data_IF_745022607933
#
_entry.id   IF_745022607933
#
_cell.length_a   1.000
_cell.length_b   1.000
_cell.length_c   1.000
_cell.angle_alpha   90.00
_cell.angle_beta   90.00
_cell.angle_gamma   90.00
#
_symmetry.space_group_name_H-M   'P 1'
#
loop_
_entity.id
_entity.type
_entity.pdbx_description
1 polymer ?
#
# COMPACT_ATOMS: atom_id res chain seq x y z
N UNK A 1 33.49 38.36 -1.24
CA UNK A 1 34.20 37.78 -0.40
C UNK A 1 33.25 36.35 -0.61
N UNK A 2 33.52 34.83 -1.44
CA UNK A 2 32.86 33.94 -1.46
C UNK A 2 33.54 32.93 -0.16
N UNK A 3 33.11 32.15 0.86
CA UNK A 3 33.59 31.18 1.23
C UNK A 3 32.96 29.86 0.26
N UNK A 4 34.24 28.81 -0.60
CA UNK A 4 33.55 27.47 -1.16
C UNK A 4 33.85 26.77 -0.09
N UNK A 5 32.43 26.08 0.48
CA UNK A 5 32.56 24.93 1.09
C UNK A 5 32.86 23.91 0.00
N UNK A 6 34.23 23.29 0.26
CA UNK A 6 34.29 22.20 -0.29
C UNK A 6 34.37 20.90 1.03
N UNK A 7 32.56 20.47 1.09
CA UNK A 7 32.70 19.06 1.48
C UNK A 7 33.24 18.08 0.58
N UNK A 8 34.42 17.24 1.12
CA UNK A 8 35.41 16.09 1.23
C UNK A 8 34.61 15.22 1.91
N UNK A 9 33.88 14.56 1.04
CA UNK A 9 33.03 13.51 1.92
C UNK A 9 34.49 12.39 1.80
N UNK A 10 35.16 12.12 2.86
CA UNK A 10 35.88 11.01 2.89
C UNK A 10 35.18 9.72 3.52
N UNK A 11 34.00 9.39 2.51
CA UNK A 11 33.97 8.01 2.30
C UNK A 11 34.77 6.78 3.07
N UNK A 12 34.62 6.48 3.82
CA UNK A 12 35.88 4.88 3.77
C UNK A 12 35.17 4.22 3.24
N UNK A 13 35.98 3.62 2.04
CA UNK A 13 36.04 2.26 1.34
C UNK A 13 34.73 0.71 2.06
N UNK A 14 34.71 0.62 3.55
CA UNK A 14 34.14 -0.40 4.13
C UNK A 14 32.71 0.24 4.16
N UNK A 15 32.25 1.47 4.28
CA UNK A 15 31.48 2.06 4.41
C UNK A 15 30.64 2.09 3.43
N UNK A 16 31.07 2.06 2.06
CA UNK A 16 30.63 2.23 0.87
C UNK A 16 29.65 0.95 0.56
N UNK A 17 30.88 0.02 0.82
CA UNK A 17 30.31 -1.52 0.66
C UNK A 17 29.31 -1.69 1.87
N UNK A 18 29.35 -1.34 2.66
CA UNK A 18 27.99 -1.16 3.76
C UNK A 18 26.83 -0.91 2.97
N UNK A 19 26.73 0.46 2.60
CA UNK A 19 26.03 0.93 2.24
C UNK A 19 25.09 0.05 0.58
N UNK A 20 25.94 -0.27 -0.05
CA UNK A 20 25.93 -1.00 -1.02
C UNK A 20 25.12 -2.58 -0.60
N UNK A 21 25.45 -2.64 0.22
CA UNK A 21 25.29 -4.34 0.71
C UNK A 21 23.65 -4.14 1.42
N UNK A 22 23.46 -2.58 2.21
CA UNK A 22 22.21 -2.29 2.38
C UNK A 22 20.88 -2.05 1.69
N UNK A 23 21.28 -1.43 0.26
CA UNK A 23 20.48 -1.42 -0.58
C UNK A 23 20.42 -2.24 -1.27
N UNK A 24 21.28 -3.15 -1.51
CA UNK A 24 21.15 -4.50 -2.32
C UNK A 24 19.93 -5.16 -1.79
N UNK A 25 20.07 -5.81 -0.28
CA UNK A 25 19.16 -5.97 0.27
C UNK A 25 17.81 -5.81 0.62
N UNK A 26 17.75 -4.16 1.01
CA UNK A 26 16.20 -3.38 0.75
C UNK A 26 15.68 -3.72 -0.99
N UNK A 27 16.52 -3.26 -1.89
CA UNK A 27 16.22 -3.64 -3.33
C UNK A 27 15.59 -5.53 -3.40
N UNK A 28 16.28 -6.32 -2.75
CA UNK A 28 15.68 -7.65 -2.78
C UNK A 28 15.10 -8.11 -1.94
N UNK A 29 14.18 -7.67 -1.08
CA UNK A 29 13.31 -7.59 0.05
C UNK A 29 12.39 -7.35 -0.72
N UNK A 30 12.16 -6.12 -1.45
CA UNK A 30 10.98 -4.92 -2.46
C UNK A 30 10.60 -6.07 -3.31
N UNK A 31 11.90 -6.59 -4.23
CA UNK A 31 11.15 -7.46 -5.06
C UNK A 31 10.97 -8.75 -4.82
N UNK A 32 11.34 -9.37 -3.68
CA UNK A 32 10.57 -10.73 -2.93
C UNK A 32 9.50 -10.06 -2.33
N UNK A 33 9.00 -8.88 -1.78
CA UNK A 33 7.73 -8.35 -1.44
C UNK A 33 6.68 -8.46 -2.81
N UNK A 34 7.20 -7.51 -3.74
CA UNK A 34 6.27 -7.44 -4.94
C UNK A 34 5.86 -8.43 -5.86
N UNK A 35 6.38 -9.70 -5.57
CA UNK A 35 6.38 -10.89 -6.14
C UNK A 35 5.06 -11.72 -4.82
N UNK A 36 4.84 -11.17 -4.02
CA UNK A 36 3.71 -11.84 -2.72
C UNK A 36 2.29 -11.36 -3.80
N UNK A 37 1.38 -12.41 -3.86
CA UNK A 37 0.09 -11.85 -4.14
C UNK A 37 -0.75 -10.87 -2.86
N UNK A 38 -0.93 -9.94 -3.45
CA UNK A 38 -2.12 -8.64 -2.87
C UNK A 38 -3.53 -9.28 -2.38
N UNK A 39 -3.64 -9.25 -1.20
CA UNK A 39 -4.93 -9.84 -0.85
C UNK A 39 -5.82 -9.07 -0.45
N UNK A 40 -6.67 -8.36 -0.69
CA UNK A 40 -7.59 -7.69 -0.56
C UNK A 40 -8.49 -7.64 0.73
N UNK A 41 -8.89 -7.19 1.73
CA UNK A 41 -9.20 -7.01 2.87
C UNK A 41 -7.71 -6.85 4.28
N UNK A 42 -7.39 -7.15 3.46
CA UNK A 42 -5.42 -6.94 4.47
C UNK A 42 -5.48 -5.78 4.68
N UNK A 43 -4.32 -5.62 5.71
CA UNK A 43 -3.85 -4.68 6.26
C UNK A 43 -2.60 -4.82 5.68
N UNK A 44 -1.88 -3.49 4.91
CA UNK A 44 -0.57 -3.70 4.49
C UNK A 44 0.06 -1.65 5.37
N UNK A 45 1.06 -1.91 5.31
CA UNK A 45 1.54 -0.46 5.56
C UNK A 45 2.46 0.17 4.60
N UNK A 46 2.40 1.64 4.57
CA UNK A 46 3.00 2.28 3.62
C UNK A 46 3.33 3.58 4.09
N UNK A 47 3.55 4.11 3.39
CA UNK A 47 4.96 5.19 3.33
C UNK A 47 4.37 6.33 2.79
N UNK A 48 3.41 7.65 3.28
CA UNK A 48 3.17 8.60 2.76
C UNK A 48 2.97 9.57 3.81
N UNK A 49 4.12 10.30 3.44
CA UNK A 49 4.84 11.81 4.48
C UNK A 49 5.26 10.91 5.82
N UNK A 50 4.03 10.08 6.59
CA UNK A 50 5.23 9.01 7.21
C UNK A 50 4.92 7.81 7.22
N UNK A 51 4.98 7.04 8.27
CA UNK A 51 4.29 5.57 7.84
C UNK A 51 2.87 5.42 8.27
N UNK A 52 2.16 4.72 7.68
CA UNK A 52 0.57 4.15 8.04
C UNK A 52 0.16 3.26 7.72
N UNK A 53 -0.67 2.61 8.14
CA UNK A 53 -1.14 1.59 7.89
C UNK A 53 -2.72 2.05 6.58
N UNK A 54 -2.83 0.61 5.90
CA UNK A 54 -3.91 1.06 4.79
C UNK A 54 -4.65 -0.33 4.50
N UNK A 55 -5.61 -0.06 4.45
CA UNK A 55 -6.91 -1.24 4.21
C UNK A 55 -6.44 -1.33 2.58
N UNK A 56 -6.20 -2.72 2.18
CA UNK A 56 -6.28 -3.14 0.33
C UNK A 56 -7.66 -3.24 0.08
N UNK A 57 -8.36 -2.64 -0.68
CA UNK A 57 -9.41 -2.50 -1.18
C UNK A 57 -9.63 -3.56 -2.87
N UNK A 58 -10.48 -4.30 -2.87
CA UNK A 58 -10.71 -4.99 -3.98
C UNK A 58 -10.77 -4.37 -4.90
N UNK A 59 -10.68 -5.22 -6.36
CA UNK A 59 -10.83 -3.87 -7.66
C UNK A 59 -12.46 -4.22 -7.62
N UNK A 60 -13.17 -4.84 -7.11
CA UNK A 60 -14.57 -5.28 -7.39
C UNK A 60 -15.21 -5.73 -6.06
N UNK A 61 -16.70 -5.32 -5.23
CA UNK A 61 -17.32 -5.90 -4.45
C UNK A 61 -16.39 -4.92 -3.24
N UNK A 62 -16.07 -4.02 -3.21
CA UNK A 62 -15.59 -3.66 -1.93
C UNK A 62 -16.29 -3.63 -0.42
N UNK A 63 -17.95 -4.03 -0.57
CA UNK A 63 -18.03 -4.16 0.63
C UNK A 63 -18.02 -5.53 0.94
N UNK A 64 -17.19 -6.43 0.20
CA UNK A 64 -16.51 -7.68 0.59
C UNK A 64 -15.55 -7.46 1.83
N UNK A 65 -14.91 -6.17 1.72
CA UNK A 65 -13.91 -5.71 2.92
C UNK A 65 -14.69 -4.92 4.02
N UNK A 66 -15.82 -5.07 4.10
CA UNK A 66 -16.80 -4.18 5.24
C UNK A 66 -16.59 -2.58 5.07
N UNK A 67 -16.71 -2.29 3.72
CA UNK A 67 -16.75 -1.01 3.03
C UNK A 67 -17.70 -0.47 2.46
N UNK A 68 -18.66 0.28 2.70
CA UNK A 68 -20.56 0.15 1.93
C UNK A 68 -20.30 1.36 0.97
N UNK A 69 -18.87 1.66 0.17
CA UNK A 69 -19.20 2.39 -0.69
C UNK A 69 -18.29 1.40 -2.13
N UNK A 70 -18.20 2.70 -3.27
CA UNK A 70 -17.77 1.72 -4.67
C UNK A 70 -17.03 2.41 -5.11
N UNK A 71 -15.67 2.01 -5.97
CA UNK A 71 -15.15 2.95 -6.63
C UNK A 71 -14.96 4.52 -7.01
N UNK A 72 -16.45 4.10 -7.55
CA UNK A 72 -16.83 5.96 -8.00
C UNK A 72 -17.20 6.65 -7.10
N UNK A 73 -18.10 6.34 -5.64
CA UNK A 73 -18.63 6.98 -4.51
C UNK A 73 -16.75 7.83 -3.41
N UNK A 74 -16.00 6.62 -3.46
CA UNK A 74 -14.91 7.01 -3.15
C UNK A 74 -13.77 8.09 -4.43
N UNK A 75 -14.31 7.71 -5.23
CA UNK A 75 -13.68 8.74 -6.22
C UNK A 75 -12.30 8.25 -6.44
N UNK A 76 -12.24 7.12 -6.77
CA UNK A 76 -10.96 6.65 -7.28
C UNK A 76 -10.40 6.56 -8.22
N UNK A 77 -12.33 6.70 -9.31
CA UNK A 77 -11.99 6.49 -10.69
C UNK A 77 -11.71 7.78 -11.81
N UNK A 78 -11.47 8.84 -10.61
CA UNK A 78 -11.04 10.40 -11.10
C UNK A 78 -9.75 10.07 -11.87
N UNK A 79 -8.79 9.51 -11.05
CA UNK A 79 -7.26 9.27 -11.50
C UNK A 79 -6.57 7.84 -11.44
N UNK A 80 -7.64 6.50 -12.48
CA UNK A 80 -7.50 5.70 -12.43
C UNK A 80 -5.53 5.25 -12.78
N UNK A 81 -4.90 4.72 -12.51
CA UNK A 81 -3.37 4.05 -12.91
C UNK A 81 -3.23 3.25 -14.16
N UNK A 82 -2.57 3.50 -14.73
CA UNK A 82 -2.54 2.86 -16.19
C UNK A 82 -2.24 1.39 -16.04
N UNK A 83 -2.31 0.75 -14.59
CA UNK A 83 -2.03 -0.42 -14.65
C UNK A 83 -3.38 -0.97 -14.83
N UNK A 84 -4.55 -0.31 -15.23
CA UNK A 84 -5.84 -0.15 -14.95
C UNK A 84 -6.67 -0.13 -16.64
N UNK A 85 -7.91 -1.38 -16.46
CA UNK A 85 -8.90 -0.77 -17.64
C UNK A 85 -10.05 -0.93 -16.66
N UNK A 86 -10.66 0.45 -17.04
CA UNK A 86 -11.84 0.87 -15.88
C UNK A 86 -13.33 0.25 -17.04
N UNK A 87 -14.04 -0.33 -16.40
CA UNK A 87 -15.43 -0.61 -17.21
C UNK A 87 -16.26 0.18 -16.36
N UNK A 88 -17.06 1.33 -17.05
CA UNK A 88 -17.95 2.12 -16.40
C UNK A 88 -19.51 1.30 -16.30
N UNK A 89 -19.72 0.20 -17.57
CA UNK A 89 -20.96 -0.57 -17.31
C UNK A 89 -21.12 -1.37 -15.87
N UNK A 90 -20.01 -2.29 -15.89
CA UNK A 90 -19.49 -2.72 -15.07
C UNK A 90 -19.17 -2.65 -13.56
N UNK A 91 -18.44 -1.66 -13.23
CA UNK A 91 -17.86 -0.53 -12.75
C UNK A 91 -16.82 -1.58 -12.31
N UNK A 92 -15.80 -2.14 -13.11
CA UNK A 92 -15.13 -2.88 -12.77
C UNK A 92 -13.70 -3.02 -12.77
N UNK A 93 -12.40 -2.71 -12.64
CA UNK A 93 -11.04 -2.75 -12.69
C UNK A 93 -10.78 -3.97 -13.25
N UNK A 94 -9.85 -4.26 -14.43
CA UNK A 94 -8.88 -5.33 -14.84
C UNK A 94 -7.76 -5.03 -14.92
N UNK A 95 -6.77 -6.02 -14.67
CA UNK A 95 -5.80 -5.55 -15.28
C UNK A 95 -5.38 -5.11 -16.95
N UNK A 96 -4.60 -3.93 -16.85
CA UNK A 96 -4.13 -3.63 -18.47
C UNK A 96 -2.84 -4.83 -19.04
N UNK A 97 -3.11 -4.97 -20.20
CA UNK A 97 -2.20 -5.97 -21.08
C UNK A 97 -0.45 -5.33 -20.30
N UNK A 98 0.18 -6.34 -20.39
CA UNK A 98 1.60 -6.82 -19.36
C UNK A 98 1.76 -6.51 -17.70
N UNK A 99 0.16 -5.80 -17.21
CA UNK A 99 0.10 -6.05 -16.02
C UNK A 99 -0.47 -7.29 -15.11
N UNK A 100 -0.54 -8.11 -16.26
CA UNK A 100 -1.31 -9.36 -15.57
C UNK A 100 -0.45 -10.24 -14.69
N UNK A 101 -0.50 -11.30 -14.31
CA UNK A 101 0.05 -11.68 -12.82
C UNK A 101 1.74 -12.52 -13.93
N UNK A 102 2.79 -12.43 -13.79
CA UNK A 102 3.74 -12.99 -13.94
C UNK A 102 4.21 -12.01 -15.70
N UNK A 103 3.58 -11.60 -15.44
CA UNK A 103 4.04 -10.40 -16.87
C UNK A 103 5.20 -8.86 -16.40
N UNK A 104 5.66 -8.57 -17.50
CA UNK A 104 7.01 -7.99 -16.99
C UNK A 104 6.85 -6.24 -16.44
N UNK A 105 5.36 -5.87 -16.37
CA UNK A 105 4.82 -4.52 -15.75
C UNK A 105 3.99 -5.13 -14.20
N UNK A 106 4.16 -6.44 -13.50
CA UNK A 106 3.44 -6.78 -12.41
C UNK A 106 3.80 -5.88 -11.22
N UNK A 107 5.52 -5.37 -11.42
CA UNK A 107 6.09 -5.72 -10.35
C UNK A 107 5.61 -3.45 -10.32
N UNK A 108 5.16 -2.78 -11.10
CA UNK A 108 4.60 -1.62 -11.42
C UNK A 108 3.65 -1.59 -11.17
N UNK A 109 2.57 -2.41 -11.03
CA UNK A 109 0.96 -2.00 -10.29
C UNK A 109 0.85 -0.81 -9.59
N UNK A 110 0.05 -0.34 -9.51
CA UNK A 110 -0.69 0.84 -7.93
C UNK A 110 -1.92 -0.38 -7.81
N UNK A 111 -2.16 -0.43 -6.40
CA UNK A 111 -3.39 -1.14 -5.71
C UNK A 111 -4.41 0.17 -4.96
N UNK A 112 -5.61 0.01 -5.01
CA UNK A 112 -6.50 1.00 -4.44
C UNK A 112 -6.34 0.69 -2.88
N UNK A 113 -6.05 1.63 -1.84
CA UNK A 113 -6.13 1.49 -0.76
C UNK A 113 -7.14 2.40 -0.04
N UNK A 114 -7.74 2.24 1.45
CA UNK A 114 -7.99 3.25 2.40
C UNK A 114 -7.46 3.25 3.35
N UNK A 115 -6.44 4.76 3.81
CA UNK A 115 -5.89 4.70 5.13
C UNK A 115 -6.26 4.54 6.16
N UNK A 116 -5.67 4.29 7.16
CA UNK A 116 -6.18 4.37 8.44
C UNK A 116 -5.46 5.57 9.22
N UNK A 117 -6.33 6.93 9.14
CA UNK A 117 -5.71 8.61 9.51
C UNK A 117 -6.33 8.87 10.34
N UNK A 118 -7.50 8.19 11.21
CA UNK A 118 -7.84 9.03 12.15
C UNK A 118 -9.13 9.77 12.23
N UNK A 119 -9.51 9.63 10.61
CA UNK A 119 -11.09 9.84 10.79
C UNK A 119 -11.89 8.65 11.52
N UNK A 120 -13.60 9.13 10.92
CA UNK A 120 -14.52 8.09 10.91
C UNK A 120 -13.90 7.11 9.79
N UNK A 121 -13.80 5.96 10.52
CA UNK A 121 -13.71 4.34 9.36
C UNK A 121 -14.62 3.75 8.88
N UNK A 122 -15.11 3.21 8.00
CA UNK A 122 -14.78 3.58 7.00
C UNK A 122 -15.45 5.18 6.45
N UNK A 123 -16.32 5.55 6.46
CA UNK A 123 -17.55 6.33 5.83
C UNK A 123 -16.52 7.84 5.65
N UNK A 124 -15.31 8.20 6.34
CA UNK A 124 -14.80 9.57 6.53
C UNK A 124 -13.07 9.34 6.34
N UNK A 125 -12.71 8.13 5.80
CA UNK A 125 -11.38 7.69 5.80
C UNK A 125 -10.43 8.33 4.16
N UNK A 126 -9.41 8.93 4.20
CA UNK A 126 -8.54 8.94 2.97
C UNK A 126 -8.45 7.63 2.14
N UNK A 127 -8.45 8.08 0.95
CA UNK A 127 -8.45 6.92 -0.02
C UNK A 127 -6.53 7.30 -0.73
N UNK A 128 -6.81 6.35 -1.55
CA UNK A 128 -5.28 6.17 -2.61
C UNK A 128 -5.18 5.39 -3.26
N UNK A 129 -3.99 5.61 -4.49
CA UNK A 129 -3.54 4.46 -5.11
C UNK A 129 -2.01 3.97 -4.40
N UNK A 130 -1.54 3.21 -3.94
CA UNK A 130 -0.24 2.64 -3.95
C UNK A 130 0.69 1.71 -4.41
N UNK A 131 1.63 2.09 -5.11
CA UNK A 131 2.54 1.21 -6.03
C UNK A 131 2.84 -0.10 -5.06
N UNK A 132 3.06 -1.15 -5.77
CA UNK A 132 3.09 -2.09 -5.00
C UNK A 132 4.36 -2.30 -4.40
N UNK A 133 6.03 -1.55 -4.95
CA UNK A 133 6.96 -1.40 -3.98
C UNK A 133 6.62 -1.04 -2.59
N UNK A 134 5.76 0.12 -2.80
CA UNK A 134 5.38 1.27 -0.94
C UNK A 134 4.22 -0.29 -0.39
N UNK A 135 3.80 -0.83 -0.78
CA UNK A 135 2.74 -1.61 -0.22
C UNK A 135 3.63 -3.42 0.60
N UNK A 136 4.10 -3.12 1.67
CA UNK A 136 4.16 -4.23 1.99
C UNK A 136 3.58 -5.07 3.75
N UNK A 137 3.87 -6.31 3.51
CA UNK A 137 2.82 -6.60 4.95
C UNK A 137 2.68 -6.02 6.22
N UNK A 138 1.67 -5.87 6.91
CA UNK A 138 1.69 -5.78 8.05
C UNK A 138 1.04 -6.98 9.11
N UNK A 139 2.12 -7.23 9.91
CA UNK A 139 1.60 -8.03 11.29
C UNK A 139 0.79 -7.55 12.41
N UNK A 140 -0.68 -7.47 12.76
CA UNK A 140 -1.22 -6.71 13.44
C UNK A 140 -0.87 -7.34 14.28
N UNK A 141 -0.90 -8.48 14.57
CA UNK A 141 0.20 -9.37 15.80
C UNK A 141 1.55 -8.90 16.62
N UNK A 142 2.35 -8.42 15.77
CA UNK A 142 3.48 -7.70 16.13
C UNK A 142 3.60 -7.19 16.85
N UNK A 143 5.32 -6.52 17.71
CA UNK A 143 5.24 -5.70 18.70
C UNK A 143 4.07 -4.53 18.34
N UNK A 144 3.54 -4.18 19.08
CA UNK A 144 2.43 -3.13 19.37
C UNK A 144 3.01 -1.46 18.94
N UNK A 145 3.22 -0.62 18.06
CA UNK A 145 3.13 0.69 18.35
C UNK A 145 4.51 1.70 17.70
N UNK A 146 4.54 1.69 16.93
CA UNK A 146 5.19 2.72 16.46
C UNK A 146 4.33 3.23 15.15
N UNK A 147 3.65 2.90 14.42
CA UNK A 147 2.58 3.62 13.23
C UNK A 147 1.42 3.94 13.78
N UNK A 148 1.31 5.37 13.09
CA UNK A 148 -0.21 6.04 13.88
C UNK A 148 -1.75 4.99 13.17
N UNK A 149 -2.60 5.48 14.26
CA UNK A 149 -4.03 5.02 14.15
C UNK A 149 -4.15 3.55 14.03
N UNK A 150 -3.15 2.61 14.47
CA UNK A 150 -3.27 1.18 14.92
C UNK A 150 -4.15 0.79 15.37
N UNK A 151 -5.03 1.22 16.44
CA UNK A 151 -6.04 0.69 17.22
C UNK A 151 -7.21 1.12 15.97
N UNK A 152 -7.28 1.78 15.21
CA UNK A 152 -8.39 2.64 14.14
C UNK A 152 -7.92 1.46 13.75
N UNK A 153 -6.68 0.41 13.56
CA UNK A 153 -7.12 -0.89 12.13
C UNK A 153 -7.31 -2.46 12.99
N UNK A 154 -6.81 -1.90 14.45
CA UNK A 154 -7.29 -3.26 15.25
C UNK A 154 -9.16 -3.22 15.81
N UNK A 155 -9.64 -2.20 15.70
CA UNK A 155 -11.63 -1.60 15.97
C UNK A 155 -11.75 -2.26 13.86
N UNK A 156 -11.43 -1.59 13.33
CA UNK A 156 -12.15 -2.72 12.26
C UNK A 156 -11.88 -4.27 12.18
N UNK A 157 -10.35 -5.09 12.59
CA UNK A 157 -10.05 -6.33 12.41
C UNK A 157 -11.22 -6.76 13.29
N UNK A 158 -11.81 -6.54 14.42
CA UNK A 158 -12.68 -6.76 15.33
C UNK A 158 -14.09 -6.93 14.69
N UNK A 159 -14.18 -5.84 14.32
CA UNK A 159 -15.86 -5.26 13.71
C UNK A 159 -16.03 -6.48 12.47
N UNK A 160 -15.11 -6.47 11.16
CA UNK A 160 -15.03 -7.61 10.04
C UNK A 160 -15.51 -8.94 10.64
N UNK A 161 -14.24 -9.43 11.99
CA UNK A 161 -14.07 -10.65 12.39
C UNK A 161 -16.00 -11.06 12.90
N UNK A 162 -16.29 -10.22 13.73
CA UNK A 162 -18.10 -9.70 13.83
C UNK A 162 -19.27 -9.87 13.02
N UNK A 163 -18.82 -9.44 11.73
CA UNK A 163 -19.82 -9.69 10.88
C UNK A 163 -19.49 -10.72 10.16
N UNK A 164 -18.44 -11.61 10.14
CA UNK A 164 -17.93 -12.73 9.17
C UNK A 164 -18.45 -14.07 10.06
N UNK A 165 -18.87 -13.58 11.49
CA UNK A 165 -19.58 -14.93 12.47
C UNK A 165 -21.06 -14.41 12.48
N UNK A 166 -21.62 -13.95 11.73
CA UNK A 166 -22.92 -13.74 11.79
C UNK A 166 -23.48 -14.66 10.28
N UNK A 167 -22.94 -14.80 9.80
CA UNK A 167 -23.36 -15.60 8.35
C UNK A 167 -22.98 -16.88 8.34
#
# INVERSE_FOLDING_TARGET
MHPRYRYIFNININNYRRYQSILIADKSERLHESLKPRVPGRIYRTFYKSWCLTLLLPKQNIEAVGVPETMETLGLTKNIPECYVYDSESQNLSWQKSYEDGEELESKRSYPVMYFDGTEFPGGASVGWVEVDNLREYDMAGPRGLIEHHKQAELYLELSKLARCKE
#
